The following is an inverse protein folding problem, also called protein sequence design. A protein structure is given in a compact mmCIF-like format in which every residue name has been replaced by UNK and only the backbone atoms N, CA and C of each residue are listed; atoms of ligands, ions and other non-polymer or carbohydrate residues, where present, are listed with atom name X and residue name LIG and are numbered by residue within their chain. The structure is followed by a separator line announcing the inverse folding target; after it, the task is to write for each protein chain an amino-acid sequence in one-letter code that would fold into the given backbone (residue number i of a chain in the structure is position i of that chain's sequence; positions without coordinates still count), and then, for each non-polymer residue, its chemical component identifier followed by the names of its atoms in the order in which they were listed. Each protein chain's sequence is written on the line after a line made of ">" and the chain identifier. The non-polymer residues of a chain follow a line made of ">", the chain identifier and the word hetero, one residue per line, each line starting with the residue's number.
data_IF_424345210029
#
_entry.id   IF_424345210029
#
_cell.length_a   1.000
_cell.length_b   1.000
_cell.length_c   1.000
_cell.angle_alpha   90.00
_cell.angle_beta   90.00
_cell.angle_gamma   90.00
#
_symmetry.space_group_name_H-M   'P 1'
#
loop_
_entity.id
_entity.type
_entity.pdbx_description
1 polymer ?
#
# COMPACT_ATOMS: atom_id res chain seq x y z
N UNK A 1 -7.60 -20.89 4.69
CA UNK A 1 -7.76 -19.47 3.77
C UNK A 1 -6.58 -18.67 3.81
N UNK A 2 -5.84 -18.51 2.99
CA UNK A 2 -4.83 -17.52 2.87
C UNK A 2 -5.26 -16.35 3.20
N UNK A 3 -5.25 -15.97 4.49
CA UNK A 3 -5.36 -14.03 4.66
C UNK A 3 -4.21 -13.45 4.20
N UNK A 4 -4.13 -13.34 2.91
CA UNK A 4 -3.36 -12.42 2.59
C UNK A 4 -3.47 -10.98 2.74
N UNK A 5 -2.49 -10.47 3.42
CA UNK A 5 -1.97 -9.10 4.04
C UNK A 5 -2.30 -8.14 2.61
N UNK A 6 -3.28 -7.23 2.44
CA UNK A 6 -3.69 -6.45 1.06
C UNK A 6 -2.54 -5.04 1.55
N UNK A 7 -1.82 -5.28 1.26
CA UNK A 7 -0.35 -4.25 0.88
C UNK A 7 -0.39 -3.44 -0.24
N UNK A 8 0.03 -2.34 -0.13
CA UNK A 8 -0.06 -1.16 -1.25
C UNK A 8 1.53 -0.51 -1.03
N UNK A 9 1.78 -0.84 -2.44
CA UNK A 9 3.38 -0.96 -2.68
C UNK A 9 3.34 0.76 -3.23
N UNK A 10 4.51 1.34 -2.79
CA UNK A 10 4.01 2.96 -3.59
C UNK A 10 5.85 2.69 -4.66
N UNK A 11 5.72 3.16 -5.66
CA UNK A 11 7.13 3.24 -6.66
C UNK A 11 7.06 4.50 -6.85
N UNK A 12 8.04 5.45 -6.41
CA UNK A 12 8.81 6.43 -7.02
C UNK A 12 9.67 5.92 -8.14
N UNK A 13 9.59 6.83 -9.38
CA UNK A 13 10.40 6.76 -10.58
C UNK A 13 10.77 8.07 -10.85
N UNK A 14 11.87 8.53 -11.88
CA UNK A 14 12.20 9.50 -12.89
C UNK A 14 12.53 9.19 -13.99
N UNK A 15 11.94 10.34 -14.96
CA UNK A 15 11.81 10.27 -16.24
C UNK A 15 12.20 11.61 -16.56
N UNK A 16 13.68 10.75 -17.68
CA UNK A 16 14.33 12.15 -18.57
C UNK A 16 13.50 12.91 -19.17
N UNK A 17 13.36 14.05 -18.89
CA UNK A 17 12.94 15.46 -19.92
C UNK A 17 13.74 16.33 -20.58
N UNK A 18 14.77 15.68 -20.32
CA UNK A 18 16.12 16.80 -21.22
C UNK A 18 16.60 17.98 -20.81
N UNK A 19 17.74 18.27 -20.72
CA UNK A 19 18.51 19.72 -20.16
C UNK A 19 18.18 19.58 -19.13
N UNK A 20 19.00 18.42 -18.51
CA UNK A 20 19.38 17.80 -16.93
C UNK A 20 17.88 18.12 -16.18
N UNK A 21 16.55 18.25 -16.53
CA UNK A 21 15.55 17.50 -15.86
C UNK A 21 14.98 16.55 -15.85
N UNK A 22 14.17 15.99 -14.76
CA UNK A 22 13.83 14.85 -14.25
C UNK A 22 11.96 14.83 -14.10
N UNK A 23 11.54 14.41 -14.98
CA UNK A 23 10.02 14.39 -14.13
C UNK A 23 10.32 13.08 -13.12
N UNK A 24 9.06 13.63 -12.06
CA UNK A 24 9.15 12.65 -10.60
C UNK A 24 7.59 12.24 -11.02
N UNK A 25 7.65 10.50 -11.20
CA UNK A 25 6.31 9.96 -11.03
C UNK A 25 6.57 8.66 -10.04
N UNK A 26 5.39 8.66 -9.92
CA UNK A 26 5.04 7.26 -8.69
C UNK A 26 3.57 6.62 -8.68
N UNK A 27 3.97 5.30 -8.94
CA UNK A 27 2.80 4.88 -8.74
C UNK A 27 2.44 3.80 -7.13
N UNK A 28 1.19 3.86 -7.18
CA UNK A 28 0.35 3.51 -5.90
C UNK A 28 -0.40 1.94 -6.78
N UNK A 29 -0.27 0.58 -6.20
CA UNK A 29 0.06 -0.57 -6.61
C UNK A 29 -0.33 -1.59 -5.68
N UNK A 30 -1.79 -2.74 -5.43
CA UNK A 30 -2.40 -3.18 -4.46
C UNK A 30 -1.23 -4.81 -4.60
N UNK A 31 -0.53 -5.13 -3.41
CA UNK A 31 -0.19 -6.68 -3.45
C UNK A 31 -1.37 -7.28 -3.02
N UNK A 32 -1.64 -8.34 -4.11
CA UNK A 32 -2.85 -9.19 -3.43
C UNK A 32 -2.57 -10.92 -3.39
N UNK A 33 -1.04 -10.81 -3.29
CA UNK A 33 -0.74 -12.06 -3.38
C UNK A 33 -0.22 -12.72 -4.38
N UNK A 34 -0.72 -12.83 -5.53
CA UNK A 34 0.09 -12.60 -7.06
C UNK A 34 -0.03 -11.83 -7.97
N UNK A 35 -0.39 -10.84 -7.77
CA UNK A 35 -0.80 -9.48 -8.73
C UNK A 35 -0.70 -8.32 -7.83
N UNK A 36 0.62 -7.15 -8.76
CA UNK A 36 0.15 -5.97 -8.56
C UNK A 36 -0.77 -4.97 -8.91
N UNK A 37 -1.72 -5.19 -9.47
CA UNK A 37 -2.87 -3.99 -10.00
C UNK A 37 -2.15 -2.56 -9.60
N UNK A 38 -2.09 -1.66 -10.79
CA UNK A 38 -2.18 -0.40 -10.63
C UNK A 38 -3.00 0.56 -10.16
N UNK A 39 -3.48 1.34 -9.47
CA UNK A 39 -4.41 1.69 -8.65
C UNK A 39 -4.79 3.28 -8.85
N UNK A 40 -3.15 3.63 -8.73
CA UNK A 40 -3.05 5.37 -9.25
C UNK A 40 -1.59 5.73 -9.59
N UNK A 41 -1.54 6.27 -10.41
CA UNK A 41 -0.43 7.14 -10.99
C UNK A 41 -0.63 8.37 -10.93
N UNK A 42 0.44 8.94 -10.56
CA UNK A 42 0.57 10.35 -10.06
C UNK A 42 2.22 10.71 -10.76
N UNK A 43 1.88 12.63 -11.56
CA UNK A 43 3.09 12.68 -11.73
C UNK A 43 3.70 14.58 -11.12
N UNK A 44 4.42 14.70 -10.79
CA UNK A 44 4.94 15.38 -9.78
C UNK A 44 5.33 16.96 -11.13
N UNK A 45 4.52 17.71 -11.38
CA UNK A 45 4.53 18.75 -12.46
C UNK A 45 5.71 19.82 -11.40
N UNK A 46 6.71 20.73 -12.49
CA UNK A 46 7.05 21.77 -12.22
C UNK A 46 7.80 22.39 -10.70
N UNK A 47 8.28 21.11 -10.85
CA UNK A 47 10.04 20.81 -10.09
C UNK A 47 11.37 20.00 -11.06
N UNK A 48 12.00 21.05 -10.62
CA UNK A 48 13.50 20.57 -11.30
C UNK A 48 14.31 19.90 -10.15
N UNK A 49 14.85 18.87 -10.46
CA UNK A 49 15.78 18.25 -9.35
C UNK A 49 16.84 18.01 -10.03
N UNK A 50 17.99 17.97 -9.49
CA UNK A 50 19.29 18.14 -10.02
C UNK A 50 20.10 16.86 -10.36
N UNK A 51 19.15 15.53 -9.63
CA UNK A 51 19.76 14.31 -10.23
C UNK A 51 18.83 13.15 -9.90
N UNK A 52 18.60 12.18 -10.60
CA UNK A 52 17.60 11.38 -10.29
C UNK A 52 17.19 10.71 -8.67
N UNK A 53 18.49 10.32 -7.92
CA UNK A 53 17.75 9.60 -7.17
C UNK A 53 17.42 11.22 -6.40
N UNK A 54 17.06 12.47 -6.47
CA UNK A 54 16.60 13.17 -5.73
C UNK A 54 15.32 13.21 -5.87
N UNK A 55 14.68 12.98 -7.41
CA UNK A 55 13.87 12.68 -8.29
C UNK A 55 13.02 11.60 -7.78
N UNK A 56 13.85 10.22 -7.94
CA UNK A 56 12.57 9.50 -7.09
C UNK A 56 12.31 9.24 -5.66
N UNK A 57 12.94 9.97 -4.93
CA UNK A 57 12.69 10.13 -3.14
C UNK A 57 12.00 11.57 -2.96
N UNK A 58 11.51 12.23 -4.20
CA UNK A 58 10.25 12.88 -4.47
C UNK A 58 9.02 12.84 -4.78
N UNK A 59 9.31 11.51 -5.34
CA UNK A 59 8.45 10.98 -6.06
C UNK A 59 8.06 9.72 -5.41
N UNK A 60 8.53 9.05 -4.61
CA UNK A 60 8.39 8.10 -3.94
C UNK A 60 7.71 8.97 -2.42
N UNK A 61 7.98 10.02 -1.86
CA UNK A 61 7.51 11.02 -0.96
C UNK A 61 6.54 11.02 -1.20
N UNK A 62 6.04 11.90 -2.49
CA UNK A 62 3.99 12.43 -2.61
C UNK A 62 3.62 11.09 -2.68
N UNK A 63 4.18 9.84 -3.20
CA UNK A 63 3.30 8.88 -3.39
C UNK A 63 2.94 8.14 -2.03
N UNK A 64 3.86 8.03 -1.27
CA UNK A 64 3.14 7.61 0.33
C UNK A 64 2.26 9.23 0.62
N UNK A 65 2.70 9.48 0.82
CA UNK A 65 1.46 10.75 1.48
C UNK A 65 0.27 10.87 0.65
N UNK A 66 0.17 10.40 -0.93
CA UNK A 66 -1.25 10.02 -1.51
C UNK A 66 -1.63 9.25 -1.01
N UNK A 67 -1.36 7.79 -1.05
CA UNK A 67 -1.22 6.65 -0.55
C UNK A 67 -2.12 6.56 1.18
N UNK A 68 -1.63 7.49 1.81
CA UNK A 68 -2.22 7.98 3.62
C UNK A 68 -3.80 8.49 3.10
N UNK A 69 -3.38 9.46 1.99
CA UNK A 69 -4.55 10.26 2.04
C UNK A 69 -6.08 9.11 1.33
N UNK A 70 -5.54 8.70 0.76
CA UNK A 70 -6.89 7.55 0.07
C UNK A 70 -7.02 7.00 0.62
N UNK A 71 -5.96 6.22 1.57
CA UNK A 71 -6.67 5.34 3.28
C UNK A 71 -7.44 5.96 3.95
N UNK A 72 -7.05 7.20 4.05
CA UNK A 72 -7.73 8.14 5.41
C UNK A 72 -9.60 7.89 4.59
N UNK A 73 -9.67 8.52 3.21
CA UNK A 73 -10.77 9.04 2.69
C UNK A 73 -11.60 7.74 2.51
N UNK A 74 -10.69 5.86 2.37
CA UNK A 74 -11.80 4.94 2.56
C UNK A 74 -12.19 4.88 3.96
N UNK A 75 -11.52 4.82 4.25
CA UNK A 75 -11.68 4.63 5.83
C UNK A 75 -12.89 5.43 6.67
N UNK A 76 -12.79 6.77 6.42
CA UNK A 76 -14.09 7.74 6.79
C UNK A 76 -15.32 7.32 5.86
N UNK A 77 -15.03 6.81 4.71
CA UNK A 77 -16.24 6.25 3.67
C UNK A 77 -17.15 4.95 4.51
N UNK A 78 -16.26 3.79 5.17
CA UNK A 78 -16.67 2.72 5.87
C UNK A 78 -17.50 3.16 7.19
N UNK A 79 -16.55 4.41 7.96
CA UNK A 79 -17.09 4.32 9.10
C UNK A 79 -18.30 5.51 9.07
N UNK A 80 -18.44 6.40 7.85
CA UNK A 80 -20.01 6.74 7.97
C UNK A 80 -20.90 5.89 7.10
N UNK A 81 -20.64 4.66 5.77
CA UNK A 81 -21.58 4.07 6.06
C UNK A 81 -22.12 3.10 6.87
N UNK A 82 -21.58 3.18 8.22
CA UNK A 82 -21.64 1.60 9.34
C UNK A 82 -21.12 0.22 8.78
N UNK A 83 -20.49 0.50 7.65
CA UNK A 83 -19.80 -0.69 7.96
C UNK A 83 -18.78 -1.23 8.21
N UNK A 84 -18.80 -2.15 9.13
CA UNK A 84 -17.53 -2.75 10.36
C UNK A 84 -17.01 -3.76 9.28
N UNK A 85 -15.74 -3.50 9.30
CA UNK A 85 -14.52 -5.02 9.09
C UNK A 85 -14.37 -5.46 10.45
N UNK A 86 -15.15 -6.46 10.73
CA UNK A 86 -14.56 -7.29 12.04
C UNK A 86 -12.91 -7.94 11.66
N UNK A 87 -12.39 -7.47 12.47
CA UNK A 87 -10.48 -8.39 12.54
C UNK A 87 -11.06 -9.39 13.34
N UNK A 88 -11.21 -11.01 12.87
CA UNK A 88 -11.08 -11.39 13.66
C UNK A 88 -10.14 -12.18 14.14
N UNK A 89 -8.96 -11.65 15.14
CA UNK A 89 -8.14 -12.54 16.00
C UNK A 89 -8.44 -13.87 15.87
N UNK A 90 -7.44 -14.73 14.59
CA UNK A 90 -7.64 -16.00 14.89
C UNK A 90 -6.81 -16.63 16.31
N UNK A 91 -7.85 -17.07 17.27
CA UNK A 91 -7.36 -17.67 18.29
C UNK A 91 -6.59 -18.87 18.32
N UNK A 92 -5.32 -19.34 19.06
CA UNK A 92 -4.62 -20.43 18.58
C UNK A 92 -5.68 -21.74 18.70
N UNK A 93 -5.85 -22.63 18.28
CA UNK A 93 -6.58 -23.67 18.22
C UNK A 93 -5.96 -24.35 19.60
N UNK A 94 -6.87 -24.58 20.96
CA UNK A 94 -6.45 -25.06 21.92
C UNK A 94 -6.95 -26.39 21.72
N UNK A 95 -5.63 -27.45 21.54
CA UNK A 95 -5.65 -28.61 21.33
C UNK A 95 -6.19 -29.18 22.27
N UNK A 96 -7.76 -29.85 22.43
CA UNK A 96 -7.75 -30.58 23.21
C UNK A 96 -7.07 -31.78 23.70
N UNK A 97 -6.51 -31.98 24.92
CA UNK A 97 -5.77 -33.05 25.06
C UNK A 97 -6.71 -34.27 25.55
N UNK A 98 -7.12 -35.30 24.67
CA UNK A 98 -7.46 -36.63 25.06
C UNK A 98 -7.35 -37.18 26.19
N UNK A 99 -7.66 -37.26 27.44
CA UNK A 99 -7.78 -38.05 28.55
C UNK A 99 -7.81 -39.64 27.76
N UNK A 100 -7.24 -40.25 28.57
CA UNK A 100 -7.47 -42.08 28.53
C UNK A 100 -8.10 -41.91 29.28
N UNK A 101 -9.35 -43.16 29.23
CA UNK A 101 -10.19 -43.79 30.19
C UNK A 101 -9.31 -44.88 30.78
N UNK A 102 -8.74 -44.70 31.78
CA UNK A 102 -8.52 -45.95 32.48
C UNK A 102 -9.55 -46.91 33.29
N UNK A 103 -9.69 -48.04 32.60
CA UNK A 103 -10.61 -49.17 32.99
C UNK A 103 -9.55 -49.76 34.49
#
# INVERSE_FOLDING_TARGET
>A
MENGLDILVVRGFAVPEGRGKWACCYEIRLTTGRDEPLLYRGELHGRRYACEAAAIAAATFAGEQEARRQMASVWAGLLARHEYCVVVASEPALERVHEPAAG
#
